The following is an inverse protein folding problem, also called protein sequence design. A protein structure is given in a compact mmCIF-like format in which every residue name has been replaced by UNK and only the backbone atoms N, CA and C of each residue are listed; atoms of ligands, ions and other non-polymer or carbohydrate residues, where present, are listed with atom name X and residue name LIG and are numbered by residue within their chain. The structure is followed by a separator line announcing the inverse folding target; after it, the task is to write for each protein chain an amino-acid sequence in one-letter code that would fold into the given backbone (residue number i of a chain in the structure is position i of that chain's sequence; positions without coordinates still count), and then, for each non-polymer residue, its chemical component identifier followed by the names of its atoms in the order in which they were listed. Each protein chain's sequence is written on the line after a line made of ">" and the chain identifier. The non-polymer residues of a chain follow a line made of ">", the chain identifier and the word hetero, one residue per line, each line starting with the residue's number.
data_IF_083306796354
#
_entry.id   IF_083306796354
#
_cell.length_a   1.000
_cell.length_b   1.000
_cell.length_c   1.000
_cell.angle_alpha   90.00
_cell.angle_beta   90.00
_cell.angle_gamma   90.00
#
_symmetry.space_group_name_H-M   'P 1'
#
loop_
_entity.id
_entity.type
_entity.pdbx_description
1 polymer ?
#
# COMPACT_ATOMS: atom_id res chain seq x y z
N UNK A 1 -14.63 5.14 6.58
CA UNK A 1 -13.99 6.77 6.12
C UNK A 1 -13.08 6.39 5.24
N UNK A 2 -13.43 7.66 4.13
CA UNK A 2 -12.52 7.62 2.90
C UNK A 2 -10.99 8.34 3.09
N UNK A 3 -9.78 8.39 3.27
CA UNK A 3 -8.73 8.78 3.02
C UNK A 3 -7.95 9.25 1.62
N UNK A 4 -8.35 10.43 1.06
CA UNK A 4 -6.99 11.24 0.10
C UNK A 4 -5.50 10.62 0.42
N UNK A 5 -4.75 10.71 -0.70
CA UNK A 5 -3.28 10.92 -0.03
C UNK A 5 -2.67 12.00 0.56
N UNK A 6 -3.42 12.79 0.54
CA UNK A 6 -2.51 13.98 1.57
C UNK A 6 -3.26 13.59 2.71
N UNK A 7 -4.41 12.89 2.92
CA UNK A 7 -4.77 12.43 4.60
C UNK A 7 -3.86 11.22 4.80
N UNK A 8 -3.97 10.11 3.89
CA UNK A 8 -2.50 9.28 4.12
C UNK A 8 -1.48 9.57 4.91
N UNK A 9 -1.15 10.95 4.43
CA UNK A 9 0.17 10.98 4.71
C UNK A 9 0.30 11.41 6.07
N UNK A 10 -1.18 12.31 6.47
CA UNK A 10 -0.96 12.70 8.21
C UNK A 10 -0.94 11.33 8.82
N UNK A 11 -1.20 10.68 8.80
CA UNK A 11 -1.86 9.09 9.71
C UNK A 11 -0.55 8.55 9.73
N UNK A 12 0.22 8.07 8.58
CA UNK A 12 1.50 6.88 8.50
C UNK A 12 2.63 7.76 8.03
N UNK A 13 3.64 7.45 8.53
CA UNK A 13 5.35 8.00 8.43
C UNK A 13 6.17 7.74 6.58
N UNK A 14 5.41 6.67 5.87
CA UNK A 14 5.97 6.65 4.68
C UNK A 14 5.90 7.68 4.13
N UNK A 15 6.48 8.31 3.13
CA UNK A 15 6.52 9.14 2.34
C UNK A 15 7.10 8.42 0.97
N UNK A 16 6.38 9.26 -0.33
CA UNK A 16 6.87 9.16 -1.95
C UNK A 16 8.25 9.21 -2.18
N UNK A 17 9.23 8.04 -2.79
CA UNK A 17 8.61 7.36 -3.35
C UNK A 17 7.98 6.05 -2.82
N UNK A 18 8.19 5.98 -1.36
CA UNK A 18 7.76 4.27 -0.77
C UNK A 18 6.48 4.28 -0.14
N UNK A 19 5.70 5.30 -0.25
CA UNK A 19 4.22 5.22 -0.45
C UNK A 19 3.54 4.23 -1.10
N UNK A 20 3.18 3.29 -0.50
CA UNK A 20 3.39 2.47 -2.01
C UNK A 20 1.14 2.17 -2.02
N UNK A 21 0.11 3.45 -1.59
CA UNK A 21 -0.36 3.48 -1.65
C UNK A 21 -1.58 4.90 -2.06
N UNK A 22 -2.42 5.08 -3.20
CA UNK A 22 -2.75 6.44 -3.55
C UNK A 22 -4.25 6.76 -2.86
N UNK A 23 -5.15 6.01 -2.19
CA UNK A 23 -5.87 6.03 -2.25
C UNK A 23 -7.01 5.02 -1.04
N UNK A 24 -7.41 5.42 0.32
CA UNK A 24 -8.33 4.43 1.01
C UNK A 24 -9.47 4.85 0.71
N UNK A 25 -10.30 4.03 -0.14
CA UNK A 25 -11.34 4.49 -0.38
C UNK A 25 -12.69 3.97 0.85
N UNK A 26 -12.16 3.18 1.66
CA UNK A 26 -13.09 2.90 3.17
C UNK A 26 -11.79 2.27 3.66
N UNK A 27 -11.87 2.92 4.96
CA UNK A 27 -11.10 2.27 6.45
C UNK A 27 -12.40 2.20 7.32
N UNK A 28 -12.32 0.84 8.15
CA UNK A 28 -13.26 0.91 9.36
C UNK A 28 -11.91 0.44 10.44
N UNK A 29 -11.70 2.17 11.34
CA UNK A 29 -10.83 2.04 12.24
C UNK A 29 -10.80 0.70 13.01
N UNK A 30 -9.74 0.19 12.86
CA UNK A 30 -9.38 -1.21 14.21
C UNK A 30 -10.04 -2.81 13.11
N UNK A 31 -10.64 -2.52 12.19
CA UNK A 31 -11.28 -3.37 11.26
C UNK A 31 -10.39 -4.08 10.00
N UNK A 32 -10.71 -2.74 9.33
CA UNK A 32 -10.32 -3.56 7.59
C UNK A 32 -10.20 -1.57 7.04
N UNK A 33 -9.21 -2.02 5.91
CA UNK A 33 -8.75 -0.92 5.00
C UNK A 33 -9.06 -1.77 3.46
N UNK A 34 -9.86 -0.82 2.34
CA UNK A 34 -9.17 -1.03 1.00
C UNK A 34 -9.29 0.09 -0.03
N UNK A 35 -8.34 0.23 -0.65
CA UNK A 35 -8.42 1.25 -1.66
C UNK A 35 -7.76 0.60 -2.92
N UNK A 36 -6.77 1.58 -3.48
CA UNK A 36 -5.75 1.10 -5.22
C UNK A 36 -4.45 2.21 -4.56
N UNK A 37 -4.21 1.56 -5.40
CA UNK A 37 -2.23 2.17 -6.02
C UNK A 37 -2.70 2.17 -7.38
N UNK A 38 -2.63 2.99 -8.46
CA UNK A 38 -2.23 2.96 -9.61
C UNK A 38 -0.81 3.50 -9.94
N UNK A 39 -0.01 1.98 -10.58
CA UNK A 39 0.76 1.65 -11.13
C UNK A 39 1.17 2.68 -12.30
N UNK A 40 2.01 3.78 -12.17
CA UNK A 40 2.54 4.99 -13.13
C UNK A 40 3.46 4.33 -13.59
N UNK A 41 4.06 4.30 -14.92
CA UNK A 41 5.20 3.52 -15.49
C UNK A 41 6.15 4.41 -15.07
N UNK A 42 6.27 5.70 -14.48
CA UNK A 42 7.14 6.11 -14.46
C UNK A 42 7.85 5.46 -12.85
N UNK A 43 7.14 5.25 -12.61
CA UNK A 43 7.46 4.56 -10.77
C UNK A 43 8.67 3.98 -10.96
N UNK A 44 9.92 3.93 -9.74
CA UNK A 44 11.37 3.86 -9.78
C UNK A 44 11.64 2.43 -9.86
N UNK A 45 10.64 1.66 -9.41
CA UNK A 45 10.91 0.20 -9.52
C UNK A 45 10.61 -0.62 -10.84
N UNK A 46 9.72 0.53 -11.75
CA UNK A 46 9.88 -0.31 -13.33
C UNK A 46 11.00 -0.29 -13.58
N UNK A 47 11.90 0.68 -13.40
CA UNK A 47 12.84 1.23 -14.07
C UNK A 47 14.36 -0.02 -13.65
N UNK A 48 14.11 -0.96 -12.75
CA UNK A 48 15.45 -1.10 -12.25
C UNK A 48 14.70 -3.12 -11.88
N UNK A 49 13.61 -3.02 -11.63
CA UNK A 49 12.85 -4.62 -11.21
C UNK A 49 12.47 -4.98 -12.99
N UNK A 50 13.73 -5.84 -13.33
CA UNK A 50 13.51 -6.47 -14.68
C UNK A 50 13.02 -5.36 -16.10
N UNK A 51 14.06 -4.28 -16.07
CA UNK A 51 13.82 -3.30 -17.25
C UNK A 51 12.84 -4.22 -18.91
N UNK A 52 13.24 -5.34 -18.79
CA UNK A 52 12.58 -6.25 -19.97
C UNK A 52 11.27 -6.61 -20.16
N UNK A 53 10.63 -6.36 -18.64
CA UNK A 53 9.47 -7.09 -18.44
C UNK A 53 8.92 -6.50 -17.13
N UNK A 54 8.57 -5.24 -17.10
CA UNK A 54 8.29 -4.24 -15.90
C UNK A 54 7.30 -5.23 -15.60
N UNK A 55 7.49 -5.09 -13.70
CA UNK A 55 6.30 -5.74 -13.28
C UNK A 55 6.82 -5.11 -11.96
N UNK A 56 5.84 -4.95 -10.80
CA UNK A 56 5.91 -4.87 -9.63
C UNK A 56 6.52 -5.62 -8.49
N UNK A 57 7.46 -5.48 -8.04
CA UNK A 57 8.26 -6.51 -7.08
C UNK A 57 7.20 -7.11 -6.44
N UNK A 58 7.32 -8.55 -5.85
CA UNK A 58 6.45 -8.80 -5.17
C UNK A 58 6.70 -8.62 -3.47
N UNK A 59 7.43 -8.54 -2.99
CA UNK A 59 7.89 -7.34 -1.46
C UNK A 59 6.97 -6.07 -1.89
N UNK A 60 7.00 -5.25 -2.96
CA UNK A 60 6.45 -3.82 -2.76
C UNK A 60 4.76 -4.06 -2.41
N UNK A 61 3.91 -5.46 -3.54
CA UNK A 61 3.18 -5.27 -3.27
C UNK A 61 2.11 -6.12 -2.07
N UNK A 62 3.71 -6.65 -1.15
CA UNK A 62 3.36 -6.66 0.22
C UNK A 62 3.49 -5.95 0.92
N UNK A 63 4.06 -4.62 0.82
CA UNK A 63 4.58 -3.77 1.21
C UNK A 63 3.10 -2.49 0.91
N UNK A 64 2.06 -2.67 -0.25
CA UNK A 64 1.06 -2.29 -0.11
C UNK A 64 0.00 -2.58 0.61
N UNK A 65 -0.20 -3.81 0.64
CA UNK A 65 -0.85 -4.65 1.94
C UNK A 65 -0.58 -3.99 3.32
N UNK A 66 0.75 -4.05 4.12
CA UNK A 66 1.00 -3.50 4.78
C UNK A 66 0.46 -2.31 5.40
N UNK A 67 0.79 -1.12 4.41
CA UNK A 67 0.58 0.06 4.64
C UNK A 67 -1.00 -0.10 4.38
N UNK A 68 -1.64 0.06 3.73
CA UNK A 68 -3.24 -0.22 3.41
C UNK A 68 -3.70 -0.98 4.95
N UNK A 69 -3.55 -1.85 5.72
CA UNK A 69 -3.59 -2.24 6.40
C UNK A 69 -3.75 -1.73 7.93
N UNK A 70 -1.97 -1.09 7.92
CA UNK A 70 -1.66 0.15 8.74
C UNK A 70 -3.00 0.96 9.41
N UNK A 71 -3.58 1.80 8.12
CA UNK A 71 -4.87 2.59 8.23
C UNK A 71 -5.31 2.49 9.18
N UNK A 72 -5.68 1.29 9.52
CA UNK A 72 -7.25 0.78 9.94
C UNK A 72 -6.88 0.57 11.80
N UNK A 73 -5.43 0.83 11.83
CA UNK A 73 -4.65 0.59 13.16
C UNK A 73 -4.57 2.44 13.62
N UNK A 74 -3.87 3.16 12.68
CA UNK A 74 -3.84 4.69 12.71
C UNK A 74 -4.66 5.43 12.47
N UNK A 75 -5.90 5.08 12.27
CA UNK A 75 -7.25 5.72 12.27
C UNK A 75 -7.80 5.63 13.71
N UNK A 76 -7.56 4.42 14.90
CA UNK A 76 -8.09 4.37 16.13
C UNK A 76 -7.52 5.81 16.84
N UNK A 77 -8.39 6.19 17.92
CA UNK A 77 -8.04 7.04 18.63
C UNK A 77 -6.78 7.28 19.34
N UNK A 78 -5.87 8.31 18.97
CA UNK A 78 -4.74 8.03 19.61
C UNK A 78 -3.68 7.44 18.82
N UNK A 79 -3.98 7.21 17.92
CA UNK A 79 -2.82 6.35 16.83
C UNK A 79 -2.20 7.14 15.71
N UNK A 80 -2.95 8.32 15.69
CA UNK A 80 -2.51 9.10 14.45
C UNK A 80 -0.95 9.30 14.01
N UNK A 81 -0.13 9.14 13.33
CA UNK A 81 1.40 9.66 13.11
C UNK A 81 2.37 8.26 13.62
N UNK A 82 1.87 7.34 14.49
CA UNK A 82 2.88 6.28 14.79
C UNK A 82 3.26 5.60 14.06
N UNK A 83 4.15 4.96 14.61
CA UNK A 83 4.80 3.93 13.65
C UNK A 83 4.40 2.27 13.77
N UNK A 84 4.66 1.57 12.75
CA UNK A 84 4.06 0.20 12.45
C UNK A 84 4.74 -0.29 12.13
N UNK A 85 5.18 -1.74 12.86
CA UNK A 85 6.30 -2.29 12.16
C UNK A 85 5.52 -3.63 11.57
N UNK A 86 5.68 -4.35 10.67
CA UNK A 86 5.66 -5.80 10.36
C UNK A 86 6.51 -6.72 10.86
N UNK A 87 5.80 -7.56 12.08
CA UNK A 87 6.80 -8.59 12.17
C UNK A 87 6.49 -9.95 11.92
N UNK A 88 5.50 -10.49 11.08
CA UNK A 88 5.91 -11.92 10.13
C UNK A 88 4.96 -11.81 9.02
N UNK A 89 5.17 -12.34 8.19
CA UNK A 89 4.39 -12.60 7.24
C UNK A 89 4.03 -14.56 6.31
N UNK A 90 3.19 -14.36 6.19
CA UNK A 90 2.91 -16.23 5.52
C UNK A 90 1.60 -16.21 4.60
N UNK A 91 1.97 -17.22 4.04
CA UNK A 91 1.06 -17.86 3.07
C UNK A 91 1.07 -17.32 2.09
N UNK A 92 1.98 -16.51 1.51
CA UNK A 92 2.27 -15.38 0.66
C UNK A 92 2.13 -16.56 -1.15
N UNK A 93 1.26 -15.68 -1.44
CA UNK A 93 0.83 -16.66 -2.73
C UNK A 93 1.07 -15.12 -4.45
N UNK A 94 1.50 -15.15 -4.94
CA UNK A 94 1.20 -14.45 -6.36
C UNK A 94 1.09 -15.05 -7.50
N UNK A 95 -0.15 -14.38 -7.68
CA UNK A 95 -0.84 -15.52 -8.93
C UNK A 95 -0.67 -14.78 -10.34
N UNK A 96 -0.21 -13.47 -10.58
CA UNK A 96 0.12 -13.05 -11.88
C UNK A 96 1.03 -11.90 -11.56
N UNK A 97 1.57 -11.15 -12.21
CA UNK A 97 2.30 -10.13 -12.43
C UNK A 97 1.26 -9.00 -12.42
N UNK A 98 2.12 -7.80 -11.68
CA UNK A 98 1.55 -6.44 -11.68
C UNK A 98 2.10 -5.53 -12.56
N UNK A 99 1.81 -4.92 -13.48
CA UNK A 99 2.21 -4.39 -14.12
C UNK A 99 2.04 -2.97 -14.48
N UNK A 100 3.17 -2.17 -15.55
CA UNK A 100 2.71 -0.33 -15.68
C UNK A 100 1.37 -0.39 -16.31
N UNK A 101 0.41 0.69 -15.37
CA UNK A 101 -0.45 1.18 -15.97
C UNK A 101 -2.01 0.70 -15.30
N UNK A 102 -2.03 -0.67 -14.70
CA UNK A 102 -2.64 -1.39 -13.94
C UNK A 102 -3.23 -0.52 -12.51
N UNK A 103 -3.92 -1.14 -12.33
CA UNK A 103 -4.59 -0.59 -10.78
C UNK A 103 -4.50 -1.74 -9.81
N UNK A 104 -3.58 -1.46 -9.05
CA UNK A 104 -3.30 -2.27 -7.88
C UNK A 104 -4.61 -2.24 -6.83
N UNK A 105 -5.68 -3.11 -7.18
CA UNK A 105 -6.79 -3.28 -5.94
C UNK A 105 -6.20 -3.71 -4.44
N UNK A 106 -6.30 -3.34 -3.02
CA UNK A 106 -6.07 -3.33 -2.02
C UNK A 106 -7.30 -3.48 -0.96
N UNK A 107 -6.97 -4.87 -0.44
CA UNK A 107 -8.29 -4.74 0.63
C UNK A 107 -7.32 -5.58 1.33
N UNK A 108 -7.55 -5.20 3.33
CA UNK A 108 -7.06 -5.89 4.15
C UNK A 108 -8.15 -6.33 5.20
N UNK A 109 -8.45 -6.79 6.14
CA UNK A 109 -9.12 -7.09 7.59
C UNK A 109 -8.41 -7.32 8.43
#
# INVERSE_FOLDING_TARGET
>A
MKLSKEKILEYQQNKPPYLMIDEAEEVIPGKSAKGFKYLDPNEWYFKVHWPSDPNMPGMLQIESLVQMSALSLLTLPGNKGKLVYIISASNLVFKKKIIPKDRLEIETN
#
